data_IF_547210472207
#
_entry.id   IF_547210472207
#
_cell.length_a   1.000
_cell.length_b   1.000
_cell.length_c   1.000
_cell.angle_alpha   90.00
_cell.angle_beta   90.00
_cell.angle_gamma   90.00
#
_symmetry.space_group_name_H-M   'P 1'
#
loop_
_entity.id
_entity.type
_entity.pdbx_description
1 polymer ?
#
# COMPACT_ATOMS: atom_id res chain seq x y z
N UNK A 1 24.15 -9.42 1.92
CA UNK A 1 23.33 -8.49 2.30
C UNK A 1 21.88 -8.37 0.71
N UNK A 2 22.19 -9.27 -0.09
CA UNK A 2 21.11 -9.40 -0.67
C UNK A 2 19.56 -10.41 0.04
N UNK A 3 20.34 -11.63 0.76
CA UNK A 3 18.72 -12.53 1.15
C UNK A 3 17.68 -11.18 1.68
N UNK A 4 18.42 -10.05 2.80
CA UNK A 4 17.51 -9.11 3.50
C UNK A 4 16.33 -8.20 2.98
N UNK A 5 17.30 -8.32 1.41
CA UNK A 5 16.46 -7.41 0.53
C UNK A 5 15.18 -8.02 -0.29
N UNK A 6 15.00 -9.77 -0.51
CA UNK A 6 14.09 -10.65 -0.89
C UNK A 6 13.12 -11.01 -0.15
N UNK A 7 13.13 -10.68 1.24
CA UNK A 7 12.19 -10.87 2.43
C UNK A 7 10.70 -10.37 2.23
N UNK A 8 9.74 -11.21 1.65
CA UNK A 8 8.82 -10.80 1.77
C UNK A 8 8.25 -10.24 2.29
N UNK A 9 7.60 -9.00 2.74
CA UNK A 9 6.96 -8.51 3.71
C UNK A 9 5.48 -9.11 3.99
N UNK A 10 5.06 -9.59 2.91
CA UNK A 10 3.58 -9.88 2.33
C UNK A 10 3.38 -11.40 3.57
N UNK A 11 3.80 -12.06 2.57
CA UNK A 11 3.79 -13.51 2.28
C UNK A 11 4.76 -14.53 2.99
N UNK A 12 5.56 -14.08 4.26
CA UNK A 12 7.32 -14.70 5.18
C UNK A 12 6.57 -14.65 6.37
N UNK A 13 7.81 -15.97 7.10
CA UNK A 13 8.01 -16.30 8.11
C UNK A 13 7.83 -15.25 8.89
N UNK A 14 8.68 -13.77 8.35
CA UNK A 14 8.80 -12.77 9.27
C UNK A 14 7.21 -11.82 9.81
N UNK A 15 6.29 -12.23 8.55
CA UNK A 15 5.34 -11.03 8.90
C UNK A 15 4.20 -12.00 10.23
N UNK A 16 4.58 -12.99 10.25
CA UNK A 16 3.52 -14.17 11.23
C UNK A 16 4.09 -13.99 12.81
N UNK A 17 5.53 -13.72 12.65
CA UNK A 17 6.49 -13.27 13.61
C UNK A 17 5.99 -11.96 14.16
N UNK A 18 6.16 -11.06 13.11
CA UNK A 18 5.69 -9.93 13.97
C UNK A 18 4.30 -9.63 14.30
N UNK A 19 3.34 -10.91 13.14
CA UNK A 19 2.10 -10.91 14.04
C UNK A 19 2.00 -10.85 14.88
N UNK A 20 2.47 -12.69 15.53
CA UNK A 20 2.57 -13.17 16.87
C UNK A 20 2.93 -12.13 18.00
N UNK A 21 4.04 -11.31 17.38
CA UNK A 21 4.43 -10.31 18.47
C UNK A 21 3.99 -9.08 18.82
N UNK A 22 3.12 -8.66 17.81
CA UNK A 22 1.55 -7.63 17.86
C UNK A 22 1.25 -8.07 18.64
N UNK A 23 0.38 -9.01 18.58
CA UNK A 23 -0.75 -10.16 19.35
C UNK A 23 -0.38 -9.77 20.68
N UNK A 24 0.84 -10.56 20.97
CA UNK A 24 1.49 -10.52 22.69
C UNK A 24 1.43 -9.22 23.33
N UNK A 25 2.67 -8.35 22.54
CA UNK A 25 2.08 -7.04 23.01
C UNK A 25 1.23 -6.24 23.06
N UNK A 26 -0.09 -6.52 22.30
CA UNK A 26 -1.13 -5.42 22.62
C UNK A 26 -1.53 -6.45 24.03
N UNK A 27 -2.00 -7.97 24.12
CA UNK A 27 -2.07 -8.88 25.26
C UNK A 27 -1.53 -8.18 26.60
N UNK A 28 -0.12 -8.19 26.34
CA UNK A 28 1.07 -7.71 27.78
C UNK A 28 0.39 -5.77 27.84
N UNK A 29 0.13 -4.81 27.18
CA UNK A 29 -0.72 -3.52 27.19
C UNK A 29 -1.83 -3.81 27.65
N UNK A 30 -2.21 -5.18 27.27
CA UNK A 30 -4.42 -4.32 27.81
C UNK A 30 -4.36 -5.32 29.49
N UNK A 31 -3.44 -6.73 29.52
CA UNK A 31 -2.92 -7.27 30.92
C UNK A 31 -2.82 -6.35 32.32
N UNK A 32 -3.76 -5.63 32.84
CA UNK A 32 -4.17 -5.54 34.57
C UNK A 32 -5.67 -5.06 34.70
N UNK A 33 -5.78 -6.08 35.19
CA UNK A 33 -7.62 -6.34 36.15
C UNK A 33 -7.39 -4.82 36.97
N UNK A 34 -6.97 -3.99 36.74
CA UNK A 34 -7.08 -3.01 37.68
C UNK A 34 -8.36 -2.18 37.24
N UNK A 35 -9.53 -1.52 37.67
CA UNK A 35 -10.82 -0.44 37.33
C UNK A 35 -9.76 0.79 36.56
N UNK A 36 -8.73 1.06 37.54
CA UNK A 36 -8.35 2.29 37.24
C UNK A 36 -7.20 2.10 36.10
N UNK A 37 -7.08 0.82 35.48
CA UNK A 37 -5.94 0.25 34.80
C UNK A 37 -7.17 0.25 32.82
N UNK A 38 -8.47 -0.31 33.40
CA UNK A 38 -9.59 -0.18 32.36
C UNK A 38 -10.05 1.17 31.91
N UNK A 39 -10.04 1.80 33.00
CA UNK A 39 -9.94 3.77 32.28
C UNK A 39 -8.96 4.06 31.78
N UNK A 40 -8.30 3.42 32.04
CA UNK A 40 -6.79 3.96 31.11
C UNK A 40 -6.77 3.51 29.89
N UNK A 41 -7.21 1.96 29.49
CA UNK A 41 -7.39 1.45 28.04
C UNK A 41 -8.67 2.29 27.28
N UNK A 42 -9.66 2.84 27.93
CA UNK A 42 -10.73 3.62 27.62
C UNK A 42 -10.59 4.98 27.25
N UNK A 43 -9.68 5.73 28.31
CA UNK A 43 -9.05 6.69 27.99
C UNK A 43 -8.14 6.90 26.98
N UNK A 44 -7.33 5.59 26.39
CA UNK A 44 -6.22 5.99 25.54
C UNK A 44 -6.84 6.26 24.05
N UNK A 45 -7.88 5.34 24.10
CA UNK A 45 -8.40 4.94 22.88
C UNK A 45 -9.33 5.67 22.23
N UNK A 46 -9.94 6.97 23.14
CA UNK A 46 -10.97 7.51 23.09
C UNK A 46 -10.06 8.66 22.21
N UNK A 47 -8.44 8.84 23.51
CA UNK A 47 -7.54 10.01 22.95
C UNK A 47 -7.10 9.64 21.63
N UNK A 48 -6.87 8.31 21.26
CA UNK A 48 -5.82 7.98 20.01
C UNK A 48 -6.79 8.35 19.04
N UNK A 49 -8.37 7.88 19.33
CA UNK A 49 -9.48 8.16 18.23
C UNK A 49 -9.53 9.70 17.75
N UNK A 50 -9.63 10.36 18.65
CA UNK A 50 -10.05 11.76 18.97
C UNK A 50 -8.75 12.57 17.81
N UNK A 51 -7.24 12.22 18.02
CA UNK A 51 -5.79 12.64 17.33
C UNK A 51 -5.83 12.03 16.00
N UNK A 52 -6.30 11.01 15.91
CA UNK A 52 -6.26 9.91 14.37
C UNK A 52 -7.24 10.95 13.56
N UNK A 53 -8.54 11.49 14.29
CA UNK A 53 -9.47 11.63 13.67
C UNK A 53 -8.87 13.37 12.95
N UNK A 54 -8.58 14.41 13.63
CA UNK A 54 -8.08 15.40 14.01
C UNK A 54 -6.95 15.70 12.87
N UNK A 55 -5.69 14.84 12.83
CA UNK A 55 -4.76 14.60 11.61
C UNK A 55 -5.60 14.16 10.03
N UNK A 56 -6.49 12.86 10.42
CA UNK A 56 -7.21 12.75 8.72
C UNK A 56 -8.14 14.14 8.67
N UNK A 57 -8.55 15.21 9.43
CA UNK A 57 -8.89 16.20 8.59
C UNK A 57 -8.07 17.20 8.56
N UNK A 58 -7.03 17.21 8.55
CA UNK A 58 -6.07 17.98 8.65
C UNK A 58 -5.22 17.89 6.75
N UNK A 59 -5.59 16.56 6.69
CA UNK A 59 -4.73 15.63 5.54
C UNK A 59 -5.75 15.91 4.57
N UNK A 60 -6.49 15.99 4.86
CA UNK A 60 -7.50 16.01 3.69
C UNK A 60 -7.75 17.66 3.44
N UNK A 61 -8.72 18.33 4.61
CA UNK A 61 -9.41 19.25 4.67
C UNK A 61 -8.26 20.54 4.12
N UNK A 62 -7.51 20.99 4.85
CA UNK A 62 -6.27 21.65 5.25
C UNK A 62 -5.37 21.37 4.26
N UNK A 63 -4.79 20.16 4.17
CA UNK A 63 -3.43 20.13 3.49
C UNK A 63 -3.57 20.04 2.15
N UNK A 64 -4.82 19.22 1.73
CA UNK A 64 -4.80 18.29 0.20
C UNK A 64 -4.33 17.44 0.13
N UNK A 65 -3.58 16.87 1.30
CA UNK A 65 -2.70 15.82 0.94
C UNK A 65 -3.00 14.92 -0.14
N UNK A 66 -4.37 14.38 0.60
CA UNK A 66 -5.12 13.08 -0.21
C UNK A 66 -6.29 13.87 -0.79
N UNK A 67 -6.60 13.47 -2.08
CA UNK A 67 -7.83 13.68 -2.95
C UNK A 67 -9.22 13.43 -2.10
N UNK A 68 -9.13 12.33 -1.29
CA UNK A 68 -10.12 11.11 -0.81
C UNK A 68 -10.01 10.85 0.49
N UNK A 69 -11.35 10.75 1.15
CA UNK A 69 -11.13 10.17 2.36
C UNK A 69 -10.22 8.70 2.89
N UNK A 70 -9.48 8.89 4.07
CA UNK A 70 -8.63 7.79 4.51
C UNK A 70 -9.93 6.20 4.77
N UNK A 71 -9.57 5.41 4.04
CA UNK A 71 -9.81 4.14 3.99
C UNK A 71 -10.32 3.58 5.94
N UNK A 72 -11.26 3.38 6.31
CA UNK A 72 -11.75 3.02 7.81
C UNK A 72 -10.63 1.92 8.12
N UNK A 73 -10.13 1.12 7.32
CA UNK A 73 -8.61 -0.03 7.71
C UNK A 73 -7.54 0.78 7.94
N UNK A 74 -7.16 1.76 7.54
CA UNK A 74 -6.18 3.06 7.87
C UNK A 74 -6.00 3.48 9.03
N UNK A 75 -7.16 4.00 9.25
CA UNK A 75 -8.05 4.85 10.53
C UNK A 75 -7.85 3.82 11.58
N UNK A 76 -8.37 2.77 11.48
CA UNK A 76 -8.98 1.72 12.39
C UNK A 76 -7.50 1.18 12.81
N UNK A 77 -6.07 0.67 11.84
CA UNK A 77 -5.29 0.75 12.80
C UNK A 77 -3.57 2.08 12.81
N UNK A 78 -4.38 2.66 12.46
CA UNK A 78 -3.40 4.31 13.02
C UNK A 78 -4.36 4.33 14.74
N UNK A 79 -5.25 4.29 15.06
CA UNK A 79 -6.06 4.51 16.21
C UNK A 79 -5.35 3.28 17.30
N UNK A 80 -5.23 1.76 16.85
CA UNK A 80 -4.16 1.05 17.98
C UNK A 80 -3.14 1.41 17.74
N UNK A 81 -2.19 1.77 16.92
CA UNK A 81 -1.04 2.45 17.22
C UNK A 81 -1.11 3.58 18.22
N UNK A 82 -1.60 4.55 18.11
CA UNK A 82 -1.59 5.70 18.80
C UNK A 82 -2.18 5.46 20.44
N UNK A 83 -3.30 4.11 20.23
CA UNK A 83 -3.70 3.94 21.98
C UNK A 83 -2.71 3.00 22.18
N UNK A 84 -1.84 2.57 21.65
CA UNK A 84 -0.20 1.44 22.17
C UNK A 84 0.32 2.57 23.33
N UNK A 85 0.74 3.74 22.24
CA UNK A 85 1.46 4.60 22.69
C UNK A 85 1.40 5.34 23.44
N UNK A 86 -0.17 5.62 24.07
CA UNK A 86 -0.41 6.21 25.17
C UNK A 86 -0.64 5.18 25.90
N UNK A 87 -0.81 3.83 25.77
CA UNK A 87 -0.60 3.00 26.93
C UNK A 87 0.44 2.80 27.49
N UNK A 88 1.50 2.56 27.05
CA UNK A 88 3.12 2.48 26.74
C UNK A 88 3.25 3.93 28.25
N UNK A 89 3.38 4.95 27.89
CA UNK A 89 3.38 6.33 28.19
C UNK A 89 2.38 5.93 30.16
N UNK A 90 1.43 5.68 30.02
CA UNK A 90 0.78 5.40 31.26
C UNK A 90 1.80 4.40 32.19
N UNK A 91 1.97 3.19 31.37
CA UNK A 91 2.97 2.29 31.91
C UNK A 91 4.46 2.71 32.78
N UNK A 92 4.49 4.14 31.98
CA UNK A 92 6.23 4.55 32.99
C UNK A 92 5.93 4.44 33.80
N UNK A 93 5.15 5.54 34.61
CA UNK A 93 4.98 6.09 36.13
C UNK A 93 4.91 4.52 37.15
N UNK A 94 6.06 4.07 38.19
CA UNK A 94 5.87 3.29 38.26
C UNK A 94 6.24 1.65 38.69
N UNK A 95 6.85 1.60 37.11
CA UNK A 95 7.53 0.93 36.38
C UNK A 95 9.31 0.47 36.94
N UNK A 96 9.31 -0.68 36.76
CA UNK A 96 11.02 -1.26 37.08
C UNK A 96 11.45 -0.54 35.78
N UNK A 97 12.83 -1.08 35.78
CA UNK A 97 13.30 -0.83 34.35
C UNK A 97 13.15 -2.32 33.22
N UNK A 98 12.56 -3.37 34.03
CA UNK A 98 12.25 -4.55 33.06
C UNK A 98 11.35 -4.36 32.53
N UNK A 99 10.23 -3.40 33.25
CA UNK A 99 8.84 -3.19 33.24
C UNK A 99 8.79 -2.46 31.83
N UNK A 100 9.48 -1.46 32.36
CA UNK A 100 9.57 -0.22 30.63
C UNK A 100 10.38 -0.61 29.39
N UNK A 101 11.51 -1.48 29.28
CA UNK A 101 11.79 -2.34 28.27
C UNK A 101 10.28 -2.93 27.75
N UNK A 102 10.22 -3.88 28.47
CA UNK A 102 8.93 -4.75 27.92
C UNK A 102 7.70 -4.13 27.53
N UNK A 103 7.41 -3.01 28.07
CA UNK A 103 6.51 -2.16 27.57
C UNK A 103 6.48 -1.41 26.59
N UNK A 104 7.93 -0.52 25.77
CA UNK A 104 8.41 -0.34 24.80
C UNK A 104 8.50 -1.24 23.61
N UNK A 105 9.26 -2.36 23.87
CA UNK A 105 9.02 -3.67 23.53
C UNK A 105 7.47 -3.90 22.68
N UNK A 106 6.44 -3.77 23.54
CA UNK A 106 5.39 -4.45 23.09
C UNK A 106 4.91 -3.19 22.30
N UNK A 107 4.60 -2.23 22.66
CA UNK A 107 4.55 -0.63 22.18
C UNK A 107 5.27 -1.04 20.45
N UNK A 108 6.54 -1.42 20.50
CA UNK A 108 7.35 -1.24 19.10
C UNK A 108 6.71 -2.20 18.18
N UNK A 109 6.48 -3.56 18.69
CA UNK A 109 5.90 -4.84 17.92
C UNK A 109 4.11 -4.31 17.62
N UNK A 110 3.41 -3.40 18.53
CA UNK A 110 1.91 -3.28 17.93
C UNK A 110 1.99 -2.20 16.98
N UNK A 111 3.26 -1.02 17.09
CA UNK A 111 2.99 -0.31 16.48
C UNK A 111 3.71 -0.56 14.34
N UNK A 112 5.21 -1.93 14.10
CA UNK A 112 5.01 -2.26 13.55
C UNK A 112 3.96 -3.28 13.14
N UNK A 113 2.89 -4.11 13.63
CA UNK A 113 1.94 -4.78 12.85
C UNK A 113 0.93 -3.74 12.50
N UNK A 114 0.82 -2.64 12.92
CA UNK A 114 -0.41 -1.45 12.62
C UNK A 114 0.56 -0.84 11.21
N UNK A 115 1.92 -0.47 11.43
CA UNK A 115 2.40 0.05 10.21
C UNK A 115 1.72 -1.28 8.84
N UNK A 116 2.14 -2.33 9.01
CA UNK A 116 2.31 -3.65 8.04
C UNK A 116 0.93 -3.79 7.53
N UNK A 117 -0.41 -3.53 8.29
CA UNK A 117 -1.41 -3.90 8.17
C UNK A 117 -1.81 -2.81 7.02
N UNK A 118 -1.24 -1.19 7.44
CA UNK A 118 -2.02 -0.08 6.36
C UNK A 118 -1.11 -0.40 5.21
N UNK A 119 0.32 -0.71 5.35
CA UNK A 119 0.85 -1.02 4.19
C UNK A 119 0.00 -2.24 2.94
N UNK A 120 -0.01 -3.07 3.89
CA UNK A 120 -1.09 -4.34 2.92
C UNK A 120 -2.24 -3.63 2.53
N UNK A 121 -2.81 -2.55 2.93
CA UNK A 121 -4.13 -1.95 2.06
C UNK A 121 -3.61 -1.26 1.00
N UNK A 122 -2.54 -0.04 0.64
CA UNK A 122 -1.67 0.26 -0.11
C UNK A 122 -0.51 -0.25 -0.78
N UNK A 123 -0.58 -1.59 -0.60
CA UNK A 123 0.28 -2.30 -1.57
C UNK A 123 1.79 -1.71 -1.62
N UNK A 124 2.03 -0.28 -1.03
CA UNK A 124 2.96 0.44 -1.60
C UNK A 124 4.37 -0.14 -1.49
N UNK A 125 4.93 -1.47 -0.52
CA UNK A 125 6.08 -2.18 -0.09
C UNK A 125 5.65 -2.96 0.19
N UNK A 126 6.03 -3.69 -1.17
CA UNK A 126 5.82 -5.68 -0.84
C UNK A 126 7.45 -6.10 -0.25
N UNK A 127 8.48 -5.84 -1.20
CA UNK A 127 10.00 -6.46 0.10
C UNK A 127 10.38 -4.87 0.83
N UNK A 128 11.11 -5.54 2.15
CA UNK A 128 12.04 -4.48 2.47
C UNK A 128 12.78 -3.84 1.78
N UNK A 129 13.15 -3.80 0.45
CA UNK A 129 14.32 -2.79 -0.47
C UNK A 129 13.23 -1.94 -1.08
N UNK A 130 12.06 -2.26 -1.06
CA UNK A 130 10.94 -1.45 -1.35
C UNK A 130 11.01 -0.17 -0.40
N UNK A 131 11.29 -0.67 1.07
CA UNK A 131 10.93 0.72 2.14
C UNK A 131 12.43 1.32 1.92
N UNK A 132 13.91 1.20 1.36
CA UNK A 132 15.05 1.49 1.19
C UNK A 132 15.24 1.93 0.03
N UNK A 133 13.85 2.53 -0.66
CA UNK A 133 13.73 2.86 -2.18
C UNK A 133 14.95 2.04 -3.18
N UNK A 134 15.44 1.24 -3.12
CA UNK A 134 16.16 0.19 -4.12
C UNK A 134 15.43 -0.31 -5.27
N UNK A 135 13.77 -0.17 -4.98
CA UNK A 135 13.01 -0.51 -6.39
C UNK A 135 12.44 0.07 -6.97
N UNK A 136 12.34 1.44 -6.89
CA UNK A 136 11.39 2.46 -7.13
C UNK A 136 11.71 1.87 -8.38
N UNK A 137 10.96 2.06 -9.32
CA UNK A 137 10.39 2.01 -11.12
C UNK A 137 10.87 0.50 -11.63
N UNK A 138 11.12 -0.76 -10.83
CA UNK A 138 11.66 -1.93 -11.23
C UNK A 138 10.35 -2.63 -11.55
N UNK A 139 10.60 -2.37 -13.24
CA UNK A 139 8.84 -3.04 -14.18
C UNK A 139 9.55 -4.91 -14.02
N UNK A 140 8.77 -5.53 -13.80
CA UNK A 140 8.74 -6.84 -13.40
C UNK A 140 9.39 -7.10 -14.27
N UNK A 141 10.34 -8.29 -15.01
CA UNK A 141 11.19 -8.62 -15.76
C UNK A 141 10.04 -9.51 -16.69
N UNK A 142 9.40 -9.51 -17.97
CA UNK A 142 7.70 -10.22 -18.31
C UNK A 142 8.55 -11.94 -18.48
N UNK A 143 7.34 -12.44 -17.80
CA UNK A 143 7.75 -13.59 -17.67
C UNK A 143 7.93 -14.32 -19.12
N UNK A 144 8.71 -15.43 -18.90
CA UNK A 144 8.87 -16.08 -20.46
C UNK A 144 8.09 -16.70 -20.88
N UNK A 145 6.69 -17.00 -20.07
CA UNK A 145 4.95 -17.82 -20.68
C UNK A 145 4.45 -16.46 -21.49
N UNK A 146 4.34 -15.24 -21.22
CA UNK A 146 4.20 -13.99 -21.72
C UNK A 146 5.13 -13.28 -22.85
N UNK A 147 6.42 -13.75 -23.18
CA UNK A 147 7.32 -13.45 -23.89
C UNK A 147 6.69 -13.63 -25.21
N UNK A 148 5.94 -13.35 -26.11
CA UNK A 148 5.53 -13.31 -27.39
C UNK A 148 6.12 -13.05 -28.41
N UNK A 149 7.25 -13.17 -29.14
CA UNK A 149 7.70 -12.61 -30.09
C UNK A 149 9.14 -12.58 -30.56
N UNK A 150 9.69 -13.41 -31.07
CA UNK A 150 11.12 -13.00 -31.52
C UNK A 150 11.56 -11.85 -31.82
N UNK A 151 12.86 -11.37 -31.36
CA UNK A 151 13.22 -10.05 -32.40
C UNK A 151 13.11 -9.79 -33.75
N UNK A 152 11.97 -9.68 -34.34
CA UNK A 152 12.31 -9.85 -35.94
C UNK A 152 12.75 -8.40 -36.26
N UNK A 153 13.67 -8.30 -36.91
CA UNK A 153 14.01 -7.02 -37.78
C UNK A 153 12.65 -6.35 -38.43
N UNK A 154 12.33 -5.08 -37.47
CA UNK A 154 11.71 -4.09 -38.50
C UNK A 154 11.47 -4.19 -39.62
N UNK A 155 10.54 -4.20 -41.04
CA UNK A 155 10.68 -4.06 -42.44
C UNK A 155 11.48 -2.55 -42.63
N UNK A 156 12.26 -2.41 -43.69
CA UNK A 156 12.62 -1.07 -44.48
C UNK A 156 11.99 0.10 -44.61
N UNK A 157 10.62 -0.47 -44.65
CA UNK A 157 9.38 0.70 -44.79
C UNK A 157 8.59 0.47 -43.85
N UNK A 158 8.50 1.55 -43.00
CA UNK A 158 7.47 1.30 -42.20
C UNK A 158 6.73 3.27 -42.60
N UNK A 159 5.38 3.07 -42.51
CA UNK A 159 4.44 4.15 -41.99
C UNK A 159 5.08 4.78 -41.24
N UNK A 160 4.77 6.57 -41.65
CA UNK A 160 5.41 7.31 -40.99
C UNK A 160 4.95 7.79 -39.68
N UNK A 161 3.82 7.32 -38.98
CA UNK A 161 3.06 7.55 -38.43
C UNK A 161 2.37 5.95 -37.65
N UNK A 162 2.08 6.23 -36.14
CA UNK A 162 1.16 5.13 -35.63
C UNK A 162 -0.19 5.87 -35.66
N UNK A 163 -1.45 4.95 -35.51
CA UNK A 163 -2.31 4.88 -34.92
C UNK A 163 -3.33 5.09 -33.67
N UNK A 164 -4.04 5.89 -33.31
CA UNK A 164 -5.15 6.21 -32.68
C UNK A 164 -6.51 5.50 -33.16
N UNK A 165 -7.12 4.83 -32.22
CA UNK A 165 -8.34 4.35 -32.25
C UNK A 165 -9.43 4.70 -31.43
N UNK A 166 -10.47 4.81 -31.39
CA UNK A 166 -11.29 4.35 -30.12
C UNK A 166 -12.11 3.50 -30.07
N UNK A 167 -12.25 2.57 -28.80
CA UNK A 167 -12.97 1.61 -28.45
C UNK A 167 -13.94 1.63 -27.31
N UNK A 168 -15.11 0.73 -27.63
CA UNK A 168 -15.67 1.24 -26.33
C UNK A 168 -15.98 -0.18 -25.59
N UNK A 169 -15.39 -0.55 -24.50
CA UNK A 169 -14.95 -1.53 -23.65
C UNK A 169 -16.26 -2.04 -22.66
N UNK A 170 -17.26 -3.15 -23.01
CA UNK A 170 -18.23 -3.47 -22.53
C UNK A 170 -17.96 -3.96 -20.59
N UNK A 171 -18.28 -3.59 -19.36
CA UNK A 171 -18.06 -4.37 -18.47
C UNK A 171 -18.89 -5.36 -17.87
N UNK A 172 -19.14 -6.46 -18.93
CA UNK A 172 -20.27 -7.76 -19.15
C UNK A 172 -20.20 -8.15 -17.79
N UNK A 173 -18.89 -8.18 -16.87
CA UNK A 173 -19.16 -9.05 -15.63
C UNK A 173 -19.23 -8.13 -14.29
N UNK A 174 -17.93 -6.98 -14.76
CA UNK A 174 -18.61 -5.81 -13.63
C UNK A 174 -19.21 -5.13 -13.17
N UNK A 175 -20.26 -4.93 -14.75
CA UNK A 175 -20.74 -3.52 -14.87
C UNK A 175 -20.58 -2.49 -14.60
N UNK A 176 -19.36 -2.60 -14.61
CA UNK A 176 -18.94 -1.08 -14.66
C UNK A 176 -19.10 -0.30 -16.31
N UNK A 177 -19.27 0.85 -16.17
CA UNK A 177 -19.29 1.80 -16.99
C UNK A 177 -18.09 2.41 -17.87
N UNK A 178 -17.40 2.09 -18.38
CA UNK A 178 -15.91 2.35 -18.59
C UNK A 178 -15.94 3.22 -19.50
N UNK A 179 -15.07 4.30 -19.35
CA UNK A 179 -14.96 5.36 -20.66
C UNK A 179 -14.57 4.65 -22.01
N UNK A 180 -14.51 5.74 -22.72
CA UNK A 180 -14.10 4.76 -24.40
C UNK A 180 -12.31 4.83 -24.48
N UNK A 181 -12.02 3.85 -24.55
CA UNK A 181 -10.39 3.44 -24.34
C UNK A 181 -9.71 4.03 -25.95
N UNK A 182 -8.15 4.76 -25.65
CA UNK A 182 -7.67 5.08 -26.80
C UNK A 182 -6.55 4.22 -27.08
N UNK A 183 -6.77 3.25 -28.03
CA UNK A 183 -5.55 2.07 -28.74
C UNK A 183 -4.47 2.97 -29.64
N UNK A 184 -3.22 3.08 -29.30
CA UNK A 184 -2.46 3.18 -29.63
C UNK A 184 -1.65 2.42 -30.66
N UNK A 185 -1.68 2.02 -32.27
CA UNK A 185 -1.38 1.33 -32.84
C UNK A 185 -0.08 2.05 -33.60
N UNK A 186 1.45 1.46 -33.13
CA UNK A 186 2.52 2.03 -33.94
C UNK A 186 2.62 1.34 -35.17
N UNK A 187 3.58 2.11 -35.91
CA UNK A 187 3.49 1.59 -37.45
C UNK A 187 3.80 0.41 -37.92
N UNK A 188 4.49 -0.11 -37.22
CA UNK A 188 4.91 -1.92 -37.42
C UNK A 188 3.14 -2.60 -37.28
N UNK A 189 1.95 -2.03 -36.68
CA UNK A 189 1.33 -2.70 -36.85
C UNK A 189 0.54 -2.43 -38.17
N UNK A 190 1.04 -2.04 -38.77
CA UNK A 190 0.77 -1.47 -40.49
C UNK A 190 1.26 -2.42 -41.61
N UNK A 191 2.14 -3.12 -41.06
CA UNK A 191 2.66 -3.82 -42.50
C UNK A 191 1.94 -4.72 -42.40
N UNK A 192 2.41 -5.46 -43.90
CA UNK A 192 1.75 -7.10 -44.08
C UNK A 192 1.98 -7.97 -42.98
N UNK A 193 3.61 -7.81 -42.92
CA UNK A 193 4.24 -9.13 -41.86
C UNK A 193 3.77 -8.35 -40.39
N UNK A 194 3.06 -8.58 -40.44
CA UNK A 194 2.42 -8.09 -38.58
C UNK A 194 3.18 -9.12 -37.41
N UNK A 195 3.79 -8.04 -36.67
CA UNK A 195 5.26 -8.44 -35.57
C UNK A 195 4.06 -8.50 -34.38
N UNK A 196 3.99 -9.95 -33.12
CA UNK A 196 3.36 -9.86 -31.73
C UNK A 196 4.30 -8.69 -31.36
N UNK A 197 3.42 -7.34 -31.10
CA UNK A 197 3.58 -6.35 -30.22
C UNK A 197 3.34 -6.86 -29.13
N UNK A 198 4.46 -6.37 -27.50
CA UNK A 198 3.47 -6.25 -26.28
C UNK A 198 2.45 -5.35 -26.12
N UNK A 199 1.44 -5.06 -24.92
CA UNK A 199 0.15 -4.54 -25.18
C UNK A 199 0.47 -4.02 -23.84
N UNK A 200 1.15 -2.60 -23.78
CA UNK A 200 0.54 -2.15 -22.50
C UNK A 200 -0.21 -1.31 -22.27
N UNK A 201 -0.99 -1.63 -21.41
CA UNK A 201 -2.38 -1.05 -20.54
C UNK A 201 -2.29 0.36 -19.52
N UNK A 202 -2.57 1.65 -20.17
CA UNK A 202 -2.68 2.34 -18.97
C UNK A 202 -3.29 2.69 -18.56
N UNK A 203 -3.69 3.09 -17.71
CA UNK A 203 -5.19 4.06 -16.80
C UNK A 203 -4.56 5.29 -16.59
N UNK A 204 -5.63 5.76 -16.66
CA UNK A 204 -5.70 7.42 -15.91
C UNK A 204 -5.93 7.11 -14.82
N UNK A 205 -4.75 8.12 -14.05
CA UNK A 205 -5.10 8.49 -12.78
C UNK A 205 -6.18 9.13 -12.71
N UNK A 206 -7.47 9.30 -10.91
CA UNK A 206 -8.09 9.85 -10.73
C UNK A 206 -7.77 11.24 -10.08
N UNK A 207 -7.71 12.52 -10.50
CA UNK A 207 -9.15 12.62 -11.49
C UNK A 207 -8.57 14.01 -13.08
N UNK A 208 -8.47 13.18 -13.66
CA UNK A 208 -7.85 13.89 -15.27
C UNK A 208 -9.09 13.61 -16.15
N UNK A 209 -9.73 14.66 -15.80
CA UNK A 209 -10.57 15.28 -17.44
C UNK A 209 -9.86 15.92 -17.92
N UNK A 210 -9.81 15.24 -19.18
CA UNK A 210 -8.81 15.85 -20.28
C UNK A 210 -9.37 17.45 -20.59
N UNK A 211 -8.79 18.47 -20.68
CA UNK A 211 -9.28 19.51 -21.19
C UNK A 211 -10.26 19.02 -22.46
N UNK A 212 -11.65 19.76 -22.48
CA UNK A 212 -12.52 19.88 -24.13
C UNK A 212 -11.93 20.82 -24.80
N UNK A 213 -11.45 20.25 -25.67
CA UNK A 213 -11.51 21.27 -27.15
C UNK A 213 -11.25 22.73 -27.33
#
# INVERSE_FOLDING_TARGET
>A
MEFLYNLSLVDGPFYWTIFGAGIAGSAFLLLRWDRRWLLSIVVSLIAASGVVAVIHWLLVNVLTVFPEDLPFDVLAWSTVAFSALALFLFRLPGSSWRGRSAAGFSFFAVLLLSAFQINSYFGLNHTAADLFGHNVGRIPQLEEGFKRGSSRTLPVSLPEGGLVRRASIPGIESGFTAQDAFIYLPPAYQSADRSQLPVLVLFAANPDVPPTG
#
